data_IF_629794235473
#
_entry.id   IF_629794235473
#
_cell.length_a   1.000
_cell.length_b   1.000
_cell.length_c   1.000
_cell.angle_alpha   90.00
_cell.angle_beta   90.00
_cell.angle_gamma   90.00
#
_symmetry.space_group_name_H-M   'P 1'
#
loop_
_entity.id
_entity.type
_entity.pdbx_description
1 polymer ?
#
# COMPACT_ATOMS: atom_id res chain seq x y z
N UNK A 1 39.41 -3.28 -41.94
CA UNK A 1 38.64 -2.48 -41.02
C UNK A 1 37.24 -3.08 -40.70
N UNK A 2 36.94 -4.07 -39.97
CA UNK A 2 35.63 -4.71 -39.21
C UNK A 2 36.00 -3.97 -37.85
N UNK A 3 34.97 -3.84 -37.44
CA UNK A 3 34.47 -3.25 -35.98
C UNK A 3 33.34 -3.45 -35.39
N UNK A 4 33.50 -5.06 -34.98
CA UNK A 4 31.56 -5.69 -34.46
C UNK A 4 31.64 -4.67 -33.79
N UNK A 5 30.23 -4.37 -33.29
CA UNK A 5 29.64 -3.27 -32.25
C UNK A 5 29.18 -4.46 -31.07
N UNK A 6 29.65 -4.52 -29.98
CA UNK A 6 29.18 -5.17 -29.11
C UNK A 6 27.72 -4.51 -28.29
N UNK A 7 27.01 -5.49 -28.42
CA UNK A 7 25.71 -4.93 -27.92
C UNK A 7 25.32 -4.98 -26.16
N UNK A 8 25.21 -3.81 -25.71
CA UNK A 8 25.38 -3.96 -24.05
C UNK A 8 24.26 -4.58 -23.61
N UNK A 9 24.25 -5.47 -23.03
CA UNK A 9 23.19 -5.92 -21.95
C UNK A 9 22.57 -5.17 -21.24
N UNK A 10 20.93 -5.30 -21.09
CA UNK A 10 20.99 -4.22 -19.85
C UNK A 10 20.45 -4.34 -18.88
N UNK A 11 20.47 -3.83 -17.28
CA UNK A 11 20.67 -4.46 -15.99
C UNK A 11 19.70 -5.64 -15.56
N UNK A 12 19.74 -6.80 -15.76
CA UNK A 12 19.45 -7.72 -14.79
C UNK A 12 19.24 -7.02 -13.61
N UNK A 13 17.60 -7.14 -13.10
CA UNK A 13 17.14 -6.98 -11.81
C UNK A 13 16.63 -7.74 -11.20
N UNK A 14 17.77 -8.31 -10.07
CA UNK A 14 17.32 -9.59 -9.25
C UNK A 14 16.54 -8.91 -8.39
N UNK A 15 15.21 -10.18 -8.75
CA UNK A 15 13.86 -10.15 -8.27
C UNK A 15 14.16 -10.54 -6.06
N UNK A 16 14.52 -9.44 -5.73
CA UNK A 16 14.23 -9.42 -4.00
C UNK A 16 13.08 -10.20 -3.99
N UNK A 17 12.58 -11.28 -3.64
CA UNK A 17 11.94 -12.42 -2.94
C UNK A 17 12.17 -11.71 -1.03
N UNK A 18 11.50 -10.74 -0.25
CA UNK A 18 10.84 -10.37 0.98
C UNK A 18 10.09 -9.47 1.32
N UNK A 19 8.74 -9.42 0.58
CA UNK A 19 7.51 -9.04 0.72
C UNK A 19 6.36 -9.85 1.16
N UNK A 20 6.30 -10.71 2.04
CA UNK A 20 5.09 -11.12 2.27
C UNK A 20 4.32 -10.10 2.75
N UNK A 21 3.66 -9.99 1.99
CA UNK A 21 2.04 -9.32 1.62
C UNK A 21 1.33 -10.58 2.52
N UNK A 22 0.77 -10.54 3.84
CA UNK A 22 -0.43 -11.44 4.08
C UNK A 22 -2.01 -11.48 3.41
N UNK A 23 -1.86 -12.58 2.37
CA UNK A 23 -3.16 -13.11 1.53
C UNK A 23 -4.08 -12.78 2.51
N UNK A 24 -4.51 -11.58 1.72
CA UNK A 24 -5.79 -10.63 2.26
C UNK A 24 -6.85 -11.06 1.43
N UNK A 25 -7.74 -12.71 1.33
CA UNK A 25 -8.83 -12.66 0.51
C UNK A 25 -8.76 -14.73 0.28
N UNK A 26 -8.77 -15.36 1.33
CA UNK A 26 -9.36 -16.25 0.99
C UNK A 26 -11.12 -16.56 1.86
N UNK A 27 -11.87 -16.54 1.21
CA UNK A 27 -13.09 -16.49 1.53
C UNK A 27 -13.52 -17.63 2.27
N UNK A 28 -13.33 -17.49 3.60
CA UNK A 28 -13.79 -18.59 4.39
C UNK A 28 -15.01 -19.01 4.31
N UNK A 29 -15.44 -19.90 3.08
CA UNK A 29 -16.99 -20.50 3.43
C UNK A 29 -17.37 -21.64 4.93
N UNK A 30 -18.27 -20.57 5.39
CA UNK A 30 -18.95 -20.93 6.95
C UNK A 30 -20.03 -21.65 6.93
N UNK A 31 -20.11 -23.02 6.88
CA UNK A 31 -21.57 -23.73 6.83
C UNK A 31 -21.05 -24.98 7.98
N UNK A 32 -21.98 -24.99 9.15
CA UNK A 32 -23.15 -26.15 10.15
C UNK A 32 -21.93 -25.92 11.41
N UNK A 33 -22.58 -25.55 12.08
CA UNK A 33 -22.66 -25.62 13.60
C UNK A 33 -23.12 -27.06 13.97
N UNK A 34 -22.52 -27.85 15.34
CA UNK A 34 -23.19 -27.80 16.31
C UNK A 34 -22.43 -29.14 17.24
N UNK A 35 -22.76 -28.73 18.48
CA UNK A 35 -21.43 -28.65 19.40
C UNK A 35 -21.17 -29.78 20.83
N UNK A 36 -20.38 -30.17 21.31
CA UNK A 36 -20.63 -31.13 22.75
C UNK A 36 -19.14 -31.37 23.49
N UNK A 37 -19.12 -31.08 25.15
CA UNK A 37 -18.62 -31.59 25.76
C UNK A 37 -17.25 -31.92 26.33
N UNK A 38 -17.27 -30.80 27.49
CA UNK A 38 -16.74 -31.26 28.92
C UNK A 38 -15.82 -32.56 28.76
N UNK A 39 -14.21 -31.88 29.89
CA UNK A 39 -14.02 -32.35 30.90
C UNK A 39 -12.55 -32.49 31.21
N UNK A 40 -12.16 -31.50 32.17
CA UNK A 40 -11.31 -31.89 33.12
C UNK A 40 -9.90 -32.99 32.61
N UNK A 41 -8.62 -32.36 33.66
CA UNK A 41 -8.14 -32.65 34.24
C UNK A 41 -6.54 -32.33 34.69
N UNK A 42 -6.47 -32.25 36.49
CA UNK A 42 -5.83 -31.51 37.17
C UNK A 42 -5.04 -32.45 37.95
N UNK A 43 -3.47 -32.45 37.81
CA UNK A 43 -2.48 -32.63 39.16
C UNK A 43 -2.40 -34.26 39.36
N UNK A 44 -1.11 -34.45 39.29
CA UNK A 44 -0.30 -35.22 40.07
C UNK A 44 1.13 -35.64 39.59
N UNK A 45 2.27 -34.81 40.23
CA UNK A 45 3.13 -34.98 41.26
C UNK A 45 3.91 -36.40 41.25
N UNK A 46 5.16 -36.46 41.77
CA UNK A 46 6.38 -37.02 41.81
C UNK A 46 7.85 -36.88 42.07
N UNK A 47 8.38 -36.76 43.22
CA UNK A 47 9.81 -36.44 43.77
C UNK A 47 10.40 -37.08 43.34
N UNK A 48 11.99 -35.62 43.93
CA UNK A 48 13.37 -36.45 43.70
C UNK A 48 14.08 -37.45 44.58
N UNK A 49 15.50 -37.20 45.00
CA UNK A 49 16.46 -36.62 44.27
C UNK A 49 17.30 -37.23 43.75
N UNK A 50 18.68 -36.72 43.31
CA UNK A 50 19.86 -37.31 44.09
C UNK A 50 21.24 -36.06 43.43
N UNK A 51 21.83 -35.55 44.14
CA UNK A 51 23.51 -35.19 43.82
C UNK A 51 24.63 -35.25 42.62
N UNK A 52 25.16 -34.63 42.09
CA UNK A 52 26.45 -34.37 42.12
C UNK A 52 27.03 -33.07 41.24
N UNK A 53 27.93 -32.62 41.80
CA UNK A 53 28.86 -31.28 41.38
C UNK A 53 29.17 -30.96 40.04
N UNK A 54 29.08 -30.15 39.55
CA UNK A 54 30.37 -29.79 38.28
C UNK A 54 30.17 -28.46 37.93
N UNK A 55 31.17 -27.31 38.50
CA UNK A 55 32.31 -26.20 37.78
C UNK A 55 31.26 -25.27 36.86
N UNK A 56 31.53 -24.07 37.07
CA UNK A 56 31.89 -22.85 36.57
C UNK A 56 31.01 -22.52 35.36
N UNK A 57 30.66 -20.92 35.58
CA UNK A 57 30.91 -19.95 35.10
C UNK A 57 29.71 -18.69 35.46
N UNK A 58 29.63 -18.10 36.27
CA UNK A 58 29.01 -16.61 36.43
C UNK A 58 29.44 -15.91 35.23
N UNK A 59 27.89 -15.89 34.27
CA UNK A 59 27.89 -15.14 33.31
C UNK A 59 27.37 -14.21 33.98
N UNK A 60 27.70 -12.68 33.35
CA UNK A 60 27.20 -11.39 33.83
C UNK A 60 25.58 -11.75 33.28
N UNK A 61 25.13 -11.43 34.40
CA UNK A 61 23.42 -10.84 34.38
C UNK A 61 23.55 -9.84 33.40
N UNK A 62 23.46 -9.57 31.99
CA UNK A 62 23.27 -8.58 31.37
C UNK A 62 21.37 -8.40 31.47
N UNK A 63 21.30 -7.49 32.46
CA UNK A 63 20.15 -6.77 32.46
C UNK A 63 20.43 -5.57 31.74
N UNK A 64 21.02 -5.67 30.31
CA UNK A 64 20.26 -4.56 29.18
C UNK A 64 19.02 -5.10 28.30
N UNK A 65 18.10 -5.05 29.76
CA UNK A 65 16.85 -4.62 28.30
C UNK A 65 17.21 -3.66 27.83
N UNK A 66 17.69 -4.18 26.35
CA UNK A 66 17.81 -3.32 25.09
C UNK A 66 16.23 -2.48 25.24
N UNK A 67 16.67 -0.89 25.08
CA UNK A 67 14.94 -0.50 24.97
C UNK A 67 14.84 -0.62 23.81
N UNK A 68 14.17 -1.69 23.36
CA UNK A 68 13.94 -2.43 22.17
C UNK A 68 13.42 -1.63 21.19
N UNK A 69 13.83 -1.14 19.96
CA UNK A 69 13.76 -0.76 18.70
C UNK A 69 11.91 0.19 18.69
N UNK A 70 11.25 1.19 19.70
CA UNK A 70 9.93 1.39 19.26
C UNK A 70 10.28 1.85 17.92
N UNK A 71 9.68 0.47 16.53
CA UNK A 71 9.37 0.94 15.79
C UNK A 71 9.09 2.74 14.87
N UNK A 72 9.76 3.31 13.96
CA UNK A 72 9.53 4.01 13.58
C UNK A 72 8.52 4.64 13.34
N UNK A 73 8.17 5.97 13.22
CA UNK A 73 7.27 7.27 12.59
C UNK A 73 6.15 6.12 11.32
N UNK A 74 7.02 5.48 10.73
CA UNK A 74 6.35 5.04 9.33
C UNK A 74 5.67 3.88 9.61
N UNK A 75 6.12 3.27 10.69
CA UNK A 75 5.03 1.80 10.88
C UNK A 75 4.19 2.43 12.24
N UNK A 76 3.99 3.29 12.84
CA UNK A 76 3.08 3.91 13.18
C UNK A 76 1.59 3.97 12.12
N UNK A 77 2.46 5.39 11.43
CA UNK A 77 1.76 5.98 10.26
C UNK A 77 0.53 4.79 9.37
N UNK A 78 1.76 3.47 9.42
CA UNK A 78 1.02 2.55 9.20
C UNK A 78 -0.07 1.74 9.93
N UNK A 79 0.33 1.67 10.47
CA UNK A 79 -1.11 0.50 11.71
C UNK A 79 -1.79 1.96 11.75
N UNK A 80 -1.70 3.31 12.27
CA UNK A 80 -3.07 4.10 12.12
C UNK A 80 -3.77 4.36 11.15
N UNK A 81 -3.13 4.36 10.16
CA UNK A 81 -4.13 4.35 8.54
C UNK A 81 -4.48 3.01 7.80
N UNK A 82 -4.10 2.03 8.70
CA UNK A 82 -4.81 0.84 8.03
C UNK A 82 -6.53 0.60 7.62
N UNK A 83 -6.81 0.96 8.73
CA UNK A 83 -8.30 1.15 8.37
C UNK A 83 -8.62 1.71 7.20
N UNK A 84 -8.37 2.72 6.48
CA UNK A 84 -8.70 4.05 5.59
C UNK A 84 -7.65 3.27 4.34
N UNK A 85 -7.19 2.44 4.71
CA UNK A 85 -6.52 1.67 3.50
C UNK A 85 -7.27 1.13 3.29
N UNK A 86 -7.64 -0.04 3.65
CA UNK A 86 -8.51 -1.23 3.89
C UNK A 86 -9.91 -0.95 3.34
N UNK A 87 -10.73 0.22 3.57
CA UNK A 87 -11.85 0.76 3.16
C UNK A 87 -11.89 1.16 2.00
N UNK A 88 -10.67 1.95 1.72
CA UNK A 88 -10.04 2.06 -0.13
C UNK A 88 -10.26 1.11 -0.73
N UNK A 89 -9.24 -0.19 -0.30
CA UNK A 89 -9.06 -1.65 -1.22
C UNK A 89 -10.44 -2.28 -1.30
N UNK A 90 -11.58 -2.42 -0.67
CA UNK A 90 -12.73 -2.70 -0.43
C UNK A 90 -13.71 -1.83 -1.43
N UNK A 91 -13.37 -0.77 -1.36
CA UNK A 91 -14.28 0.36 -2.51
C UNK A 91 -13.77 0.08 -3.73
N UNK A 92 -12.21 -0.57 -3.88
CA UNK A 92 -12.52 -1.44 -5.29
C UNK A 92 -12.17 -2.26 -5.82
N UNK A 93 -12.93 -3.40 -4.83
CA UNK A 93 -13.11 -4.76 -4.70
C UNK A 93 -13.52 -5.14 -5.87
N UNK A 94 -14.53 -4.71 -6.88
CA UNK A 94 -15.01 -4.65 -8.09
C UNK A 94 -14.01 -5.27 -9.07
N UNK A 95 -13.32 -4.04 -9.55
CA UNK A 95 -11.79 -3.93 -10.10
C UNK A 95 -11.05 -5.21 -9.70
N UNK A 96 -10.52 -5.13 -8.35
CA UNK A 96 -10.01 -6.37 -8.16
C UNK A 96 -10.15 -7.79 -8.17
N UNK A 97 -11.50 -8.17 -8.20
CA UNK A 97 -12.21 -9.31 -8.68
C UNK A 97 -12.12 -9.53 -9.63
N UNK A 98 -12.83 -8.85 -11.03
CA UNK A 98 -12.60 -8.94 -12.05
C UNK A 98 -12.23 -7.35 -13.17
N UNK A 99 -11.12 -7.52 -12.85
CA UNK A 99 -10.12 -6.29 -13.72
C UNK A 99 -10.51 -5.93 -15.20
N UNK A 100 -10.95 -6.79 -16.02
CA UNK A 100 -10.99 -5.78 -17.17
C UNK A 100 -12.88 -5.57 -17.50
N UNK A 101 -13.54 -6.27 -16.72
CA UNK A 101 -14.94 -5.28 -16.94
C UNK A 101 -14.81 -4.28 -15.94
N UNK A 102 -14.19 -3.88 -15.29
CA UNK A 102 -14.29 -3.17 -14.44
C UNK A 102 -12.88 -1.53 -14.42
N UNK A 103 -11.99 -1.88 -15.80
CA UNK A 103 -10.90 -0.94 -16.27
C UNK A 103 -11.22 0.13 -16.09
N UNK A 104 -12.38 0.94 -17.22
CA UNK A 104 -12.42 1.98 -17.21
C UNK A 104 -13.11 2.85 -16.18
N UNK A 105 -13.81 1.86 -15.23
CA UNK A 105 -14.50 2.84 -13.88
C UNK A 105 -13.16 3.08 -13.35
N UNK A 106 -12.70 1.75 -12.98
CA UNK A 106 -11.21 2.14 -11.96
C UNK A 106 -10.56 3.38 -12.54
N UNK A 107 -9.90 3.68 -13.91
CA UNK A 107 -9.34 4.74 -14.17
C UNK A 107 -9.77 5.92 -13.67
N UNK A 108 -11.16 6.35 -14.09
CA UNK A 108 -11.82 7.08 -14.16
C UNK A 108 -11.70 7.47 -12.40
N UNK A 109 -11.85 6.40 -11.57
CA UNK A 109 -11.89 6.59 -9.81
C UNK A 109 -9.99 7.00 -9.76
N UNK A 110 -9.51 6.86 -10.11
CA UNK A 110 -7.70 6.78 -9.77
C UNK A 110 -7.51 8.18 -10.78
N UNK A 111 -8.17 8.46 -11.52
CA UNK A 111 -8.30 9.99 -12.06
C UNK A 111 -8.93 11.06 -11.04
N UNK A 112 -10.17 10.81 -10.57
CA UNK A 112 -10.60 11.48 -9.82
C UNK A 112 -9.74 11.49 -8.67
N UNK A 113 -9.80 10.64 -7.65
CA UNK A 113 -8.52 10.62 -6.65
C UNK A 113 -7.02 11.61 -6.61
N UNK A 114 -6.32 10.97 -7.56
CA UNK A 114 -4.82 11.46 -8.18
C UNK A 114 -5.12 12.93 -8.38
N UNK A 115 -5.75 13.73 -9.70
CA UNK A 115 -6.27 14.96 -9.29
C UNK A 115 -6.44 15.70 -8.38
N UNK A 116 -7.70 14.85 -7.71
CA UNK A 116 -8.00 16.02 -6.30
C UNK A 116 -6.95 15.61 -5.20
N UNK A 117 -5.90 14.39 -4.85
CA UNK A 117 -4.58 14.54 -4.47
C UNK A 117 -3.57 15.93 -4.78
N UNK A 118 -3.41 15.99 -6.17
CA UNK A 118 -2.53 17.00 -6.40
C UNK A 118 -3.02 18.32 -6.66
N UNK A 119 -4.36 18.17 -6.31
CA UNK A 119 -4.81 19.95 -5.59
C UNK A 119 -4.97 20.32 -3.90
N UNK A 120 -4.37 19.07 -3.46
CA UNK A 120 -4.52 19.40 -1.87
C UNK A 120 -2.94 20.11 -1.32
N UNK A 121 -1.95 20.60 -2.26
CA UNK A 121 -0.67 20.35 -2.19
C UNK A 121 -0.61 21.96 -1.67
N UNK A 122 -0.46 22.59 -0.36
CA UNK A 122 -0.73 24.30 -0.65
C UNK A 122 0.46 24.69 -0.43
N UNK A 123 1.53 24.60 -0.09
CA UNK A 123 2.53 25.04 0.21
C UNK A 123 4.25 24.81 0.03
N UNK A 124 4.36 23.60 -0.34
CA UNK A 124 5.93 22.85 -0.66
C UNK A 124 5.50 21.79 -1.58
N UNK A 125 6.09 21.15 -2.51
CA UNK A 125 5.59 20.58 -3.56
C UNK A 125 6.77 19.34 -2.62
N UNK A 126 5.56 18.43 -2.85
CA UNK A 126 6.50 16.61 -2.06
C UNK A 126 7.15 16.37 -2.99
N UNK A 127 7.79 15.05 -2.72
CA UNK A 127 8.65 13.98 -3.94
C UNK A 127 7.87 13.30 -5.24
N UNK A 128 6.21 13.09 -4.68
CA UNK A 128 5.57 12.57 -5.45
C UNK A 128 4.88 13.63 -6.62
N UNK A 129 5.23 14.73 -6.47
CA UNK A 129 5.14 16.02 -7.44
C UNK A 129 5.10 15.81 -8.77
N UNK A 130 6.55 15.44 -9.31
CA UNK A 130 6.45 15.31 -10.29
C UNK A 130 5.67 13.56 -10.96
N UNK A 131 6.02 12.60 -10.32
CA UNK A 131 5.06 11.16 -10.45
C UNK A 131 3.41 11.97 -10.60
N UNK A 132 2.91 12.43 -9.86
CA UNK A 132 1.47 13.12 -9.65
C UNK A 132 0.63 13.61 -10.76
N UNK A 133 1.83 14.50 -11.21
CA UNK A 133 1.24 15.03 -12.55
C UNK A 133 1.34 14.07 -13.79
N UNK A 134 2.58 13.10 -13.64
CA UNK A 134 2.53 11.80 -14.61
C UNK A 134 1.71 10.97 -14.75
N UNK A 135 1.39 10.49 -13.51
CA UNK A 135 0.16 9.83 -13.67
C UNK A 135 -1.54 10.55 -13.87
N UNK A 136 -1.80 10.96 -13.39
CA UNK A 136 -2.40 12.15 -13.91
C UNK A 136 -2.94 12.69 -15.35
N UNK A 137 -1.92 12.65 -16.04
CA UNK A 137 -1.49 12.89 -17.42
C UNK A 137 -2.11 11.85 -18.10
N UNK A 138 -1.61 10.58 -17.87
CA UNK A 138 -1.66 9.51 -18.13
C UNK A 138 -3.17 8.98 -17.86
N UNK A 139 -3.84 8.85 -16.67
CA UNK A 139 -4.95 8.60 -16.81
C UNK A 139 -6.09 9.76 -17.42
N UNK A 140 -5.83 10.84 -17.52
CA UNK A 140 -6.91 11.71 -18.36
C UNK A 140 -6.38 11.19 -20.31
N UNK A 141 -5.33 10.60 -20.64
CA UNK A 141 -5.35 10.11 -21.75
C UNK A 141 -5.91 8.77 -22.25
N UNK A 142 -6.03 8.01 -21.08
CA UNK A 142 -6.58 6.98 -20.70
C UNK A 142 -8.20 6.83 -20.60
N UNK A 143 -8.70 8.25 -20.01
CA UNK A 143 -9.66 7.98 -19.60
C UNK A 143 -10.33 8.99 -21.34
N UNK A 144 -9.66 9.29 -22.04
CA UNK A 144 -10.24 9.99 -22.77
C UNK A 144 -9.98 8.91 -24.42
N UNK A 145 -9.66 8.35 -24.20
CA UNK A 145 -9.41 6.89 -25.34
C UNK A 145 -10.66 6.01 -25.13
N UNK A 146 -11.07 6.12 -23.85
CA UNK A 146 -12.62 5.18 -23.15
C UNK A 146 -13.35 5.82 -23.68
N UNK A 147 -13.16 7.14 -24.14
CA UNK A 147 -14.62 8.36 -24.11
C UNK A 147 -15.60 8.45 -22.65
N UNK A 148 -14.26 8.25 -21.62
CA UNK A 148 -15.09 8.46 -20.15
C UNK A 148 -15.08 9.53 -19.71
N UNK A 149 -15.30 10.52 -18.76
CA UNK A 149 -15.93 11.46 -18.22
C UNK A 149 -15.55 11.07 -16.72
N UNK A 150 -14.36 11.27 -16.42
CA UNK A 150 -14.46 11.43 -14.71
C UNK A 150 -14.95 12.51 -14.30
N UNK A 151 -15.48 12.08 -12.97
CA UNK A 151 -15.68 13.22 -11.91
C UNK A 151 -14.50 14.08 -11.39
N UNK A 152 -15.38 15.10 -11.05
CA UNK A 152 -14.21 16.58 -10.25
C UNK A 152 -14.56 16.48 -8.89
N UNK A 153 -13.99 16.54 -8.18
CA UNK A 153 -14.20 16.98 -6.67
C UNK A 153 -13.42 18.16 -6.62
N UNK A 154 -14.91 18.91 -6.37
CA UNK A 154 -14.52 20.31 -5.92
C UNK A 154 -13.61 20.90 -5.13
N UNK A 155 -12.82 21.81 -6.05
CA UNK A 155 -11.32 22.59 -5.26
C UNK A 155 -11.57 23.30 -3.66
N UNK A 156 -12.57 23.19 -3.42
CA UNK A 156 -12.59 24.40 -2.42
C UNK A 156 -13.31 23.66 -1.38
N UNK A 157 -13.56 21.83 -1.44
CA UNK A 157 -13.89 21.16 -0.22
C UNK A 157 -12.76 20.37 -0.52
N UNK A 158 -11.60 20.69 -1.21
CA UNK A 158 -10.48 19.50 -0.56
C UNK A 158 -9.77 19.99 0.45
N UNK A 159 -9.20 19.17 1.14
CA UNK A 159 -8.20 18.86 2.35
C UNK A 159 -7.04 19.89 1.86
N UNK A 160 -6.22 20.36 2.85
CA UNK A 160 -4.99 20.96 2.88
C UNK A 160 -4.36 19.60 3.18
N UNK A 161 -3.77 19.07 2.55
CA UNK A 161 -2.72 18.24 2.97
C UNK A 161 -1.05 18.26 3.28
N UNK A 162 -0.46 17.59 4.08
CA UNK A 162 0.62 17.56 4.52
C UNK A 162 1.65 17.42 3.41
N UNK A 163 2.92 18.01 2.81
CA UNK A 163 3.18 16.88 1.40
C UNK A 163 4.11 15.22 1.87
N UNK A 164 4.18 15.14 2.85
CA UNK A 164 4.92 14.06 3.42
C UNK A 164 3.29 12.87 3.36
N UNK A 165 2.30 13.09 3.76
CA UNK A 165 1.55 12.58 4.07
C UNK A 165 0.34 12.27 2.19
N UNK A 166 0.68 13.04 0.97
CA UNK A 166 0.53 12.78 -0.26
C UNK A 166 1.64 12.16 -0.50
N UNK A 167 3.36 12.36 -0.37
CA UNK A 167 4.26 11.32 -0.41
C UNK A 167 4.21 9.57 0.15
N UNK A 168 3.72 9.40 1.05
CA UNK A 168 3.58 8.15 1.60
C UNK A 168 2.49 7.58 0.81
N UNK A 169 1.16 8.42 0.39
CA UNK A 169 0.09 7.19 -0.51
C UNK A 169 0.55 7.28 -2.14
N UNK A 170 0.82 8.73 -2.93
CA UNK A 170 1.19 7.95 -4.29
C UNK A 170 2.37 7.26 -4.37
N UNK A 171 3.62 7.24 -4.05
CA UNK A 171 4.83 6.82 -3.42
C UNK A 171 4.10 5.47 -3.23
N UNK A 172 3.57 5.29 -2.15
CA UNK A 172 3.13 4.20 -1.79
C UNK A 172 2.24 3.14 -2.27
N UNK A 173 1.65 3.85 -3.24
CA UNK A 173 0.38 2.98 -4.23
C UNK A 173 1.17 2.39 -5.47
N UNK A 174 2.05 2.62 -5.64
CA UNK A 174 2.47 2.32 -7.17
C UNK A 174 3.59 1.01 -6.95
N UNK A 175 3.81 0.38 -5.50
CA UNK A 175 3.70 -1.01 -5.40
C UNK A 175 2.18 -2.02 -5.58
N UNK A 176 1.76 -1.26 -5.28
CA UNK A 176 0.26 -2.28 -5.54
C UNK A 176 -0.34 -2.28 -7.15
N UNK A 177 0.03 -0.90 -7.40
CA UNK A 177 -0.30 -0.78 -8.35
C UNK A 177 1.03 -1.88 -9.58
N UNK A 178 2.08 -2.39 -8.83
CA UNK A 178 2.91 -3.14 -9.86
C UNK A 178 2.31 -5.19 -9.54
N UNK A 179 1.56 -5.33 -8.76
CA UNK A 179 0.14 -6.19 -8.80
C UNK A 179 -0.48 -5.84 -9.53
N UNK A 180 -1.27 -5.27 -9.24
CA UNK A 180 -2.65 -4.71 -10.37
C UNK A 180 -1.91 -4.55 -11.82
N UNK A 181 -1.10 -3.95 -12.64
CA UNK A 181 -0.43 -4.47 -13.66
C UNK A 181 -0.44 -6.09 -13.83
N UNK A 182 0.53 -6.58 -13.32
CA UNK A 182 1.02 -8.09 -13.57
C UNK A 182 -0.27 -8.78 -13.70
N UNK A 183 -1.43 -8.60 -13.04
CA UNK A 183 -3.26 -9.40 -13.25
C UNK A 183 -3.83 -8.87 -14.18
N UNK A 184 -3.10 -7.43 -14.61
CA UNK A 184 -4.06 -7.32 -15.83
C UNK A 184 -3.50 -7.96 -17.00
N UNK A 185 -2.34 -7.67 -16.97
CA UNK A 185 -1.58 -7.89 -18.02
C UNK A 185 -1.91 -9.60 -18.05
N UNK A 186 -1.94 -10.54 -17.30
CA UNK A 186 -2.17 -11.78 -17.07
C UNK A 186 -3.96 -12.11 -17.96
N UNK A 187 -4.93 -11.04 -17.03
CA UNK A 187 -5.85 -11.26 -18.22
C UNK A 187 -6.18 -10.35 -19.56
N UNK A 188 -5.34 -9.61 -19.66
CA UNK A 188 -5.70 -9.23 -21.08
C UNK A 188 -4.71 -9.74 -22.23
N UNK A 189 -4.01 -11.14 -21.82
CA UNK A 189 -3.25 -11.35 -22.90
C UNK A 189 -2.19 -10.09 -23.35
N UNK A 190 -2.39 -10.35 -25.19
CA UNK A 190 -1.81 -9.02 -25.96
C UNK A 190 -2.27 -8.12 -26.35
N UNK A 191 -3.10 -7.48 -25.21
CA UNK A 191 -3.68 -6.24 -25.19
C UNK A 191 -2.62 -5.25 -24.56
N UNK A 192 -2.59 -4.08 -25.30
CA UNK A 192 -2.08 -2.97 -24.51
C UNK A 192 -2.79 -2.21 -23.33
N UNK A 193 -1.99 -2.34 -22.04
CA UNK A 193 -1.99 -2.00 -21.36
C UNK A 193 -2.19 -0.61 -20.86
N UNK A 194 -3.10 0.28 -20.21
CA UNK A 194 -3.23 1.67 -20.27
C UNK A 194 -1.93 2.63 -19.65
N UNK A 195 -2.04 3.89 -19.85
CA UNK A 195 -0.68 3.97 -19.92
C UNK A 195 -0.62 4.73 -18.37
N UNK A 196 -1.71 4.92 -17.79
CA UNK A 196 -1.73 4.48 -16.16
C UNK A 196 -0.74 3.59 -15.43
N UNK A 197 -1.01 2.10 -15.91
CA UNK A 197 0.01 1.12 -15.78
C UNK A 197 1.47 1.12 -16.10
N UNK A 198 1.52 1.97 -16.67
CA UNK A 198 3.16 1.98 -17.48
C UNK A 198 4.42 2.10 -16.06
N UNK A 199 5.21 1.14 -15.82
CA UNK A 199 5.86 1.56 -14.83
C UNK A 199 7.12 2.98 -14.68
N UNK A 200 7.04 3.06 -13.93
CA UNK A 200 7.72 4.42 -13.38
C UNK A 200 8.65 4.57 -11.96
N UNK A 201 9.88 5.28 -12.21
CA UNK A 201 10.80 4.66 -11.20
C UNK A 201 10.30 6.04 -9.92
N UNK A 202 10.12 5.35 -9.12
CA UNK A 202 9.39 6.17 -7.59
C UNK A 202 10.00 5.74 -6.26
N UNK A 203 10.95 4.40 -6.82
CA UNK A 203 11.70 3.94 -5.51
C UNK A 203 12.77 4.36 -4.89
N UNK A 204 13.69 4.96 -5.53
CA UNK A 204 14.35 6.29 -4.98
C UNK A 204 13.50 7.49 -3.55
N UNK A 205 12.83 8.24 -4.25
CA UNK A 205 11.75 9.05 -4.02
C UNK A 205 11.19 8.07 -2.71
N UNK A 206 10.62 6.69 -2.96
CA UNK A 206 9.93 6.42 -1.85
C UNK A 206 10.63 5.99 -0.62
N UNK A 207 12.03 5.56 -0.87
CA UNK A 207 12.97 5.43 0.22
C UNK A 207 13.22 6.71 0.66
N UNK A 208 13.87 7.18 0.36
CA UNK A 208 13.87 9.15 0.88
C UNK A 208 12.56 9.56 1.59
N UNK A 209 11.16 9.22 1.23
CA UNK A 209 10.01 9.16 2.14
C UNK A 209 10.00 8.42 3.61
N UNK A 210 10.57 7.25 3.23
CA UNK A 210 10.46 6.61 4.58
C UNK A 210 11.75 6.93 5.72
N UNK A 211 12.65 7.06 5.00
CA UNK A 211 13.69 7.90 6.06
C UNK A 211 13.04 9.16 6.57
N UNK A 212 12.58 9.99 6.09
CA UNK A 212 12.03 11.23 6.33
C UNK A 212 10.54 10.87 7.33
N UNK A 213 10.04 10.23 7.41
CA UNK A 213 9.60 9.52 8.01
C UNK A 213 9.84 8.93 9.32
N UNK A 214 10.52 7.87 9.36
CA UNK A 214 11.29 7.49 10.14
C UNK A 214 12.00 8.17 11.32
N UNK A 215 12.52 9.93 11.00
CA UNK A 215 13.46 10.50 11.58
C UNK A 215 12.46 11.40 12.02
N UNK A 216 10.77 11.19 12.15
CA UNK A 216 9.99 11.87 12.96
C UNK A 216 9.64 11.41 14.33
N UNK A 217 9.40 11.97 15.67
CA UNK A 217 9.11 11.48 16.52
C UNK A 217 7.49 11.26 16.66
N UNK A 218 7.25 9.95 17.18
CA UNK A 218 6.31 9.25 17.58
C UNK A 218 5.42 10.60 18.49
N UNK A 219 4.28 10.50 18.30
CA UNK A 219 3.30 11.81 19.56
C UNK A 219 3.74 13.26 19.20
N UNK A 220 4.45 13.83 18.34
CA UNK A 220 4.41 15.12 17.87
C UNK A 220 3.32 15.39 17.20
N UNK A 221 2.89 16.67 17.44
CA UNK A 221 1.92 17.45 16.97
C UNK A 221 2.12 17.45 15.06
N UNK A 222 2.82 17.58 14.59
CA UNK A 222 3.46 16.89 13.25
C UNK A 222 3.24 15.47 12.98
N UNK A 223 3.71 14.36 13.48
CA UNK A 223 3.35 13.06 13.80
C UNK A 223 1.50 12.87 13.46
N UNK A 224 1.17 13.60 14.46
CA UNK A 224 -0.55 13.41 14.54
C UNK A 224 -0.93 13.92 12.92
N UNK A 225 -0.87 14.97 12.82
CA UNK A 225 -0.93 15.86 11.53
C UNK A 225 -0.67 14.79 10.25
N UNK A 226 0.34 14.29 10.22
CA UNK A 226 0.68 13.53 9.25
C UNK A 226 -0.33 11.95 8.89
N UNK A 227 -0.50 11.63 9.85
CA UNK A 227 -1.97 10.83 10.68
C UNK A 227 -3.00 11.08 9.96
N UNK A 228 -3.34 12.08 10.24
CA UNK A 228 -4.54 12.97 9.93
C UNK A 228 -5.03 13.27 8.32
N UNK A 229 -3.88 13.98 7.80
CA UNK A 229 -3.62 13.93 6.43
C UNK A 229 -3.48 12.32 5.47
N UNK A 230 -2.95 12.00 5.75
CA UNK A 230 -3.35 10.40 5.16
C UNK A 230 -4.44 9.99 5.00
N UNK A 231 -5.00 9.77 6.38
CA UNK A 231 -6.11 9.47 6.24
C UNK A 231 -7.29 10.28 5.59
N UNK A 232 -7.78 11.36 5.11
CA UNK A 232 -8.21 12.51 4.63
C UNK A 232 -7.93 12.11 2.84
N UNK A 233 -6.46 11.63 2.88
CA UNK A 233 -5.92 11.16 1.74
C UNK A 233 -6.60 9.91 0.84
N UNK A 234 -6.52 8.88 2.08
CA UNK A 234 -7.46 7.99 1.42
C UNK A 234 -8.93 8.05 1.15
N UNK A 235 -9.53 8.51 1.97
CA UNK A 235 -10.93 9.52 2.08
C UNK A 235 -11.34 9.94 0.78
N UNK A 236 -10.29 10.33 -0.30
CA UNK A 236 -10.48 11.03 -1.53
C UNK A 236 -10.80 9.72 -2.60
N UNK A 237 -10.09 9.04 -2.42
CA UNK A 237 -10.83 7.38 -2.99
C UNK A 237 -11.54 6.52 -2.82
N UNK A 238 -11.87 6.71 -1.83
CA UNK A 238 -13.40 6.33 -1.48
C UNK A 238 -14.60 7.31 -1.87
N UNK A 239 -14.05 8.30 -2.04
CA UNK A 239 -14.93 9.75 -2.63
C UNK A 239 -15.17 9.45 -3.86
N UNK A 240 -13.67 9.27 -4.34
CA UNK A 240 -13.76 8.72 -6.20
C UNK A 240 -14.82 7.81 -6.81
N UNK A 241 -15.08 6.64 -5.76
CA UNK A 241 -15.90 5.73 -6.19
C UNK A 241 -17.21 5.95 -6.01
N UNK A 242 -17.36 6.64 -5.11
CA UNK A 242 -18.71 7.09 -4.88
C UNK A 242 -19.07 7.56 -5.96
N UNK A 243 -18.45 8.80 -6.53
CA UNK A 243 -18.77 9.80 -7.35
C UNK A 243 -18.77 9.40 -8.92
N UNK A 244 -17.93 8.50 -9.14
CA UNK A 244 -17.94 7.70 -10.28
C UNK A 244 -18.85 6.00 -10.48
N UNK A 245 -19.89 6.23 -11.13
CA UNK A 245 -20.39 5.20 -10.71
C UNK A 245 -20.22 3.64 -11.67
N UNK A 246 -20.36 2.28 -11.29
CA UNK A 246 -19.62 1.62 -11.94
C UNK A 246 -21.40 1.04 -12.18
N UNK A 247 -20.32 1.20 -13.91
CA UNK A 247 -21.64 0.81 -14.80
C UNK A 247 -22.03 -0.56 -14.94
N UNK A 248 -23.81 -1.15 -14.70
CA UNK A 248 -23.89 -2.39 -14.87
C UNK A 248 -23.32 -3.13 -16.44
N UNK A 249 -22.26 -4.09 -16.63
CA UNK A 249 -21.76 -4.94 -17.62
C UNK A 249 -23.22 -5.01 -18.31
N UNK A 250 -23.46 -4.43 -19.23
CA UNK A 250 -24.56 -4.81 -20.25
C UNK A 250 -23.85 -6.26 -20.95
N UNK A 251 -24.93 -6.97 -20.72
CA UNK A 251 -24.43 -8.44 -21.04
C UNK A 251 -25.24 -8.80 -22.40
#
# INVERSE_FOLDING_TARGET
MQNSKRVRAGPRYETMTDLHLPASLTLAEDTNDVPGRDALNTVLKGDAPSETEGGQMQQPRGTHRSLQDKPGFRFELRRATRPEHDAAELAFAPFHQSPLPHLAWFLTCQHTALHALASTCCLKSGRATALLADLTAALRADCADNGDHPATIPVDTLPRLHPLAVDYLVLGSRMGNEVLRRRLSEAAGQSALPAYFTPRDHLVAWRATCTDLDQLPPGRALARCIIADTRKGFGLFETAARLNPLRPSTI
#
